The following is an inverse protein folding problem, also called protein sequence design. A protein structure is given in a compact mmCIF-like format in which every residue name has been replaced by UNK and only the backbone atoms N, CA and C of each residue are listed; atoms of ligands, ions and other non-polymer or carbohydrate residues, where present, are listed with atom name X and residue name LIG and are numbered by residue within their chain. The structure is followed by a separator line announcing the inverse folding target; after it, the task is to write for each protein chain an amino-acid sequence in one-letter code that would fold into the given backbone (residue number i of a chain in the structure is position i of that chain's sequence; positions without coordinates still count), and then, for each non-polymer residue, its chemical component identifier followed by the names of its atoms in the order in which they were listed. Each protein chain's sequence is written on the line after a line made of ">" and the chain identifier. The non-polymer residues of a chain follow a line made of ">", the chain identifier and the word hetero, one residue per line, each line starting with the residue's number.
data_IF_979015133782
#
_entry.id   IF_979015133782
#
_cell.length_a   1.000
_cell.length_b   1.000
_cell.length_c   1.000
_cell.angle_alpha   90.00
_cell.angle_beta   90.00
_cell.angle_gamma   90.00
#
_symmetry.space_group_name_H-M   'P 1'
#
loop_
_entity.id
_entity.type
_entity.pdbx_description
1 polymer ?
#
# COMPACT_ATOMS: atom_id res chain seq x y z
N UNK A 1 -27.95 4.10 6.57
CA UNK A 1 -27.71 4.36 7.68
C UNK A 1 -25.99 3.44 7.41
N UNK A 2 -25.00 3.92 7.90
CA UNK A 2 -23.61 3.36 7.94
C UNK A 2 -23.09 2.96 9.23
N UNK A 3 -23.50 1.56 9.21
CA UNK A 3 -22.88 0.70 10.96
C UNK A 3 -22.00 1.10 10.65
N UNK A 4 -21.43 1.73 11.92
CA UNK A 4 -19.81 2.41 12.23
C UNK A 4 -19.35 0.36 12.80
N UNK A 5 -18.07 0.73 12.47
CA UNK A 5 -17.33 -0.53 13.04
C UNK A 5 -16.96 -0.47 14.27
N UNK A 6 -16.68 -1.64 15.34
CA UNK A 6 -16.64 -1.77 16.64
C UNK A 6 -15.68 -1.16 17.02
N UNK A 7 -14.42 -0.72 16.32
CA UNK A 7 -13.37 0.15 16.37
C UNK A 7 -13.90 1.64 16.59
N UNK A 8 -14.73 1.95 15.42
CA UNK A 8 -15.26 3.81 15.45
C UNK A 8 -16.07 3.95 16.86
N UNK A 9 -17.02 2.90 17.38
CA UNK A 9 -17.56 3.49 18.20
C UNK A 9 -17.11 3.03 19.53
N UNK A 10 -16.11 2.63 20.33
CA UNK A 10 -15.30 1.98 21.30
C UNK A 10 -13.75 3.18 21.30
N UNK A 11 -13.11 3.90 20.24
CA UNK A 11 -12.14 4.00 20.29
C UNK A 11 -11.91 5.69 19.85
N UNK A 12 -11.81 6.83 20.61
CA UNK A 12 -11.16 7.85 20.16
C UNK A 12 -10.35 7.71 18.56
N UNK A 13 -10.87 8.80 17.70
CA UNK A 13 -9.82 9.01 16.95
C UNK A 13 -8.28 8.62 16.45
N UNK A 14 -7.77 9.03 17.18
CA UNK A 14 -6.62 9.51 17.70
C UNK A 14 -6.02 7.40 17.79
N UNK A 15 -6.55 6.56 18.65
CA UNK A 15 -6.84 5.73 18.98
C UNK A 15 -6.57 4.65 17.90
N UNK A 16 -8.17 4.93 17.16
CA UNK A 16 -8.12 4.30 15.94
C UNK A 16 -7.03 4.11 15.05
N UNK A 17 -7.16 5.28 14.75
CA UNK A 17 -5.60 5.37 13.94
C UNK A 17 -4.43 4.44 14.03
N UNK A 18 -3.86 4.75 15.75
CA UNK A 18 -2.52 3.87 16.19
C UNK A 18 -2.89 2.20 15.67
N UNK A 19 -4.47 2.20 16.37
CA UNK A 19 -4.60 0.89 16.36
C UNK A 19 -4.53 0.05 14.92
N UNK A 20 -5.11 0.61 13.77
CA UNK A 20 -5.26 0.53 12.03
C UNK A 20 -3.63 0.67 12.15
N UNK A 21 -2.74 1.13 12.44
CA UNK A 21 -1.08 1.01 12.41
C UNK A 21 -0.43 -0.06 12.88
N UNK A 22 -1.36 -0.43 13.97
CA UNK A 22 -0.35 -1.58 14.73
C UNK A 22 -0.50 -3.06 13.70
N UNK A 23 -2.17 -2.93 13.65
CA UNK A 23 -3.11 -4.03 12.92
C UNK A 23 -1.79 -4.12 11.33
N UNK A 24 -1.61 -2.99 10.65
CA UNK A 24 -1.45 -2.70 9.53
C UNK A 24 0.13 -3.37 9.13
N UNK A 25 0.85 -3.24 10.07
CA UNK A 25 2.20 -3.75 10.01
C UNK A 25 2.39 -5.02 10.41
N UNK A 26 1.01 -5.22 11.55
CA UNK A 26 1.61 -6.72 11.64
C UNK A 26 1.03 -7.32 10.65
N UNK A 27 -0.06 -7.48 9.91
CA UNK A 27 -0.88 -7.91 8.47
C UNK A 27 0.33 -7.35 7.41
N UNK A 28 1.28 -7.00 7.39
CA UNK A 28 2.35 -6.95 5.91
C UNK A 28 3.85 -7.92 6.30
N UNK A 29 3.90 -8.59 7.50
CA UNK A 29 4.77 -9.65 7.87
C UNK A 29 4.14 -10.80 7.89
N UNK A 30 2.70 -11.02 7.42
CA UNK A 30 2.30 -12.68 7.78
C UNK A 30 2.73 -13.37 6.63
N UNK A 31 2.40 -14.43 6.67
CA UNK A 31 2.43 -15.38 5.57
C UNK A 31 1.41 -15.63 4.97
N UNK A 32 1.34 -16.39 3.72
CA UNK A 32 -0.10 -16.29 2.98
C UNK A 32 -1.01 -17.36 3.54
N UNK A 33 -0.41 -18.42 4.30
CA UNK A 33 -1.68 -19.18 4.80
C UNK A 33 -2.18 -18.62 6.11
N UNK A 34 -2.19 -16.98 6.63
CA UNK A 34 -2.29 -16.17 7.25
C UNK A 34 -3.38 -15.59 6.97
N UNK A 35 -3.67 -14.81 5.74
CA UNK A 35 -3.92 -13.98 4.70
C UNK A 35 -5.77 -14.23 5.32
N UNK A 36 -6.23 -15.45 4.72
CA UNK A 36 -7.60 -15.39 4.57
C UNK A 36 -8.23 -15.32 6.30
N UNK A 37 -7.40 -15.71 7.46
CA UNK A 37 -7.90 -15.45 8.92
C UNK A 37 -7.47 -14.15 9.50
N UNK A 38 -6.61 -13.07 8.61
CA UNK A 38 -6.39 -11.99 9.27
C UNK A 38 -7.71 -11.34 8.47
N UNK A 39 -7.77 -10.93 7.41
CA UNK A 39 -8.82 -10.68 6.43
C UNK A 39 -10.05 -10.85 6.90
N UNK A 40 -10.68 -11.73 7.48
CA UNK A 40 -11.89 -12.05 8.28
C UNK A 40 -11.78 -11.49 9.67
N UNK A 41 -10.84 -11.33 10.29
CA UNK A 41 -10.67 -10.43 11.52
C UNK A 41 -10.64 -9.12 11.57
N UNK A 42 -10.03 -8.29 10.47
CA UNK A 42 -9.59 -7.11 10.21
C UNK A 42 -11.33 -7.05 9.88
N UNK A 43 -12.15 -7.81 8.61
CA UNK A 43 -13.58 -7.15 8.70
C UNK A 43 -14.73 -7.13 9.49
N UNK A 44 -14.28 -8.04 10.34
CA UNK A 44 -15.46 -8.27 11.58
C UNK A 44 -15.19 -7.21 12.58
N UNK A 45 -13.54 -6.83 12.80
CA UNK A 45 -13.30 -5.39 13.81
C UNK A 45 -13.93 -4.45 12.84
N UNK A 46 -13.53 -4.15 12.03
CA UNK A 46 -14.13 -2.78 11.23
C UNK A 46 -15.87 -2.75 10.33
N UNK A 47 -16.44 -3.95 10.35
CA UNK A 47 -17.30 -3.86 9.81
C UNK A 47 -18.64 -4.46 10.73
N UNK A 48 -18.07 -4.98 11.80
CA UNK A 48 -19.00 -5.91 13.03
C UNK A 48 -19.73 -6.72 12.83
N UNK A 49 -19.45 -7.69 11.56
CA UNK A 49 -19.99 -8.46 10.71
C UNK A 49 -18.95 -9.56 10.25
N UNK A 50 -19.31 -10.86 10.20
CA UNK A 50 -18.48 -11.96 9.67
C UNK A 50 -18.35 -11.55 8.29
N UNK A 51 -17.04 -11.86 7.85
CA UNK A 51 -16.86 -11.90 6.24
C UNK A 51 -16.64 -13.07 5.41
N UNK A 52 -17.88 -13.00 4.60
CA UNK A 52 -18.42 -14.09 3.91
C UNK A 52 -17.42 -14.52 2.53
N UNK A 53 -16.37 -14.50 2.75
CA UNK A 53 -15.22 -14.86 2.02
C UNK A 53 -15.34 -16.09 0.83
N UNK A 54 -15.74 -17.24 1.15
CA UNK A 54 -16.01 -18.57 0.48
C UNK A 54 -17.66 -18.11 -0.81
N UNK A 55 -18.45 -17.51 0.24
CA UNK A 55 -20.06 -16.84 -0.65
C UNK A 55 -20.35 -15.36 -0.57
N UNK A 56 -19.01 -14.71 -1.33
CA UNK A 56 -19.28 -13.34 -1.52
C UNK A 56 -20.54 -12.58 -2.34
N UNK A 57 -21.29 -11.60 -0.94
CA UNK A 57 -22.27 -11.19 -0.89
C UNK A 57 -22.20 -9.97 -1.37
N UNK A 58 -21.42 -8.95 -0.56
CA UNK A 58 -21.14 -7.51 -0.65
C UNK A 58 -19.62 -7.18 -1.74
N UNK A 59 -19.66 -6.11 -2.03
CA UNK A 59 -18.40 -5.75 -2.86
C UNK A 59 -17.24 -5.73 -2.28
N UNK A 60 -17.00 -5.32 -0.95
CA UNK A 60 -15.96 -5.55 -0.20
C UNK A 60 -15.65 -6.93 -0.18
N UNK A 61 -16.56 -8.09 0.20
CA UNK A 61 -16.13 -9.44 0.17
C UNK A 61 -15.46 -9.96 -1.05
N UNK A 62 -16.05 -9.69 -2.39
CA UNK A 62 -16.01 -9.91 -3.98
C UNK A 62 -14.58 -9.30 -4.01
N UNK A 63 -14.25 -8.31 -3.25
CA UNK A 63 -12.59 -7.89 -3.41
C UNK A 63 -11.54 -9.06 -2.91
N UNK A 64 -12.05 -9.20 -1.17
CA UNK A 64 -11.17 -9.89 -0.67
C UNK A 64 -11.16 -11.02 -0.98
N UNK A 65 -12.08 -11.82 -2.10
CA UNK A 65 -12.11 -13.38 -2.23
C UNK A 65 -11.35 -13.24 -3.86
N UNK A 66 -11.49 -12.25 -4.46
CA UNK A 66 -10.30 -12.03 -5.16
C UNK A 66 -9.07 -11.34 -5.08
N UNK A 67 -8.94 -11.03 -4.16
CA UNK A 67 -7.43 -11.26 -3.20
C UNK A 67 -6.74 -12.28 -3.10
N UNK A 68 -8.07 -12.83 -2.39
CA UNK A 68 -7.28 -14.54 -2.31
C UNK A 68 -7.10 -16.06 -3.28
N UNK A 69 -7.59 -15.49 -4.39
CA UNK A 69 -7.89 -16.62 -4.94
C UNK A 69 -7.57 -16.92 -6.41
N UNK A 70 -8.21 -15.23 -6.93
CA UNK A 70 -7.64 -14.33 -8.33
C UNK A 70 -6.69 -13.74 -8.33
N UNK A 71 -5.23 -14.20 -7.20
CA UNK A 71 -4.17 -13.47 -7.41
C UNK A 71 -3.13 -13.83 -8.40
N UNK A 72 -2.83 -12.92 -9.32
CA UNK A 72 -1.67 -13.49 -10.24
C UNK A 72 -0.54 -13.39 -10.68
N UNK A 73 0.63 -13.63 -10.90
CA UNK A 73 1.52 -12.93 -11.30
C UNK A 73 1.33 -11.45 -11.96
N UNK A 74 1.11 -11.73 -12.82
CA UNK A 74 0.57 -10.45 -13.74
C UNK A 74 -0.08 -9.31 -13.17
N UNK A 75 -1.06 -9.46 -12.24
CA UNK A 75 -1.21 -8.74 -11.10
C UNK A 75 -0.53 -8.04 -10.27
N UNK A 76 -0.10 -8.94 -9.65
CA UNK A 76 1.19 -8.43 -8.83
C UNK A 76 2.86 -7.24 -9.40
N UNK A 77 2.36 -7.63 -10.82
CA UNK A 77 3.52 -6.40 -11.61
C UNK A 77 2.45 -5.86 -12.18
N UNK A 78 1.64 -5.89 -12.22
CA UNK A 78 0.32 -4.31 -12.44
C UNK A 78 0.15 -3.38 -11.41
N UNK A 79 0.33 -4.35 -10.30
CA UNK A 79 0.64 -3.56 -9.06
C UNK A 79 1.68 -2.44 -8.63
N UNK A 80 2.77 -3.15 -9.17
CA UNK A 80 3.71 -2.33 -8.90
C UNK A 80 3.80 -0.98 -9.68
N UNK A 81 4.31 0.33 -9.07
CA UNK A 81 4.36 1.58 -9.80
C UNK A 81 5.51 1.45 -11.13
N UNK A 82 6.79 0.58 -10.23
CA UNK A 82 7.64 0.80 -11.58
C UNK A 82 7.15 -0.64 -12.70
N UNK A 83 7.06 -1.33 -12.73
CA UNK A 83 6.83 -2.57 -13.60
C UNK A 83 5.40 -2.07 -13.99
N UNK A 84 4.81 -1.34 -13.94
CA UNK A 84 3.24 -1.48 -14.69
C UNK A 84 3.90 -0.40 -15.83
N UNK A 85 4.99 0.44 -15.98
CA UNK A 85 5.08 1.76 -16.34
C UNK A 85 4.99 1.30 -18.25
N UNK A 86 5.81 0.25 -18.46
CA UNK A 86 5.70 -0.84 -19.28
C UNK A 86 5.01 -1.03 -20.13
N UNK A 87 3.62 -1.65 -19.35
CA UNK A 87 2.59 -2.01 -19.70
C UNK A 87 1.63 -1.13 -20.32
N UNK A 88 1.72 -0.09 -20.10
CA UNK A 88 1.60 1.67 -20.03
C UNK A 88 1.55 2.22 -21.18
N UNK A 89 3.15 2.19 -21.24
CA UNK A 89 3.80 2.60 -22.56
C UNK A 89 2.82 2.10 -23.63
N UNK A 90 3.03 0.25 -23.79
CA UNK A 90 3.03 -0.47 -25.06
C UNK A 90 1.39 -0.25 -24.64
N UNK A 91 0.30 -0.23 -24.12
CA UNK A 91 -1.08 -0.14 -24.42
C UNK A 91 -1.42 0.91 -24.51
N UNK A 92 -1.36 2.04 -23.52
CA UNK A 92 -2.18 3.09 -23.43
C UNK A 92 -1.02 4.58 -24.14
N UNK A 93 0.39 4.15 -24.42
CA UNK A 93 1.33 5.10 -25.05
C UNK A 93 2.45 5.84 -24.10
N UNK A 94 3.62 5.70 -23.80
CA UNK A 94 4.19 7.09 -23.40
C UNK A 94 4.00 8.22 -22.71
N UNK A 95 3.42 8.74 -23.58
CA UNK A 95 2.55 10.91 -23.31
C UNK A 95 1.45 10.60 -21.86
N UNK A 96 1.27 8.97 -21.27
CA UNK A 96 0.37 8.94 -20.23
C UNK A 96 1.33 9.14 -19.06
N UNK A 97 2.58 8.71 -19.13
CA UNK A 97 3.70 8.49 -17.78
C UNK A 97 4.09 9.70 -17.75
N UNK A 98 4.07 9.74 -16.07
CA UNK A 98 4.85 10.84 -15.34
C UNK A 98 6.32 10.92 -15.52
N UNK A 99 6.73 11.89 -16.13
CA UNK A 99 8.55 11.96 -16.31
C UNK A 99 8.71 11.72 -14.61
N UNK A 100 10.23 9.86 -15.04
CA UNK A 100 10.94 9.46 -13.91
C UNK A 100 11.85 9.96 -13.81
N UNK A 101 12.47 10.35 -13.16
CA UNK A 101 13.57 11.11 -12.42
C UNK A 101 15.03 10.13 -12.37
N UNK A 102 14.61 8.58 -11.13
CA UNK A 102 15.28 7.44 -10.95
C UNK A 102 14.53 6.12 -9.94
N UNK A 103 14.88 5.28 -10.46
CA UNK A 103 14.70 4.05 -9.71
C UNK A 103 15.90 3.51 -8.72
N UNK A 104 16.02 3.26 -7.51
CA UNK A 104 16.66 2.92 -6.85
C UNK A 104 16.16 1.42 -5.81
N UNK A 105 17.55 0.85 -6.21
CA UNK A 105 17.29 -0.36 -5.03
C UNK A 105 17.36 -0.35 -3.65
N UNK A 106 18.34 1.31 -3.46
CA UNK A 106 18.74 1.41 -1.51
C UNK A 106 18.14 2.73 -1.93
N UNK A 107 17.21 3.32 -0.81
CA UNK A 107 17.65 4.74 -0.64
C UNK A 107 18.61 5.41 -0.32
N UNK A 108 19.77 4.85 -0.12
CA UNK A 108 21.44 5.52 0.56
C UNK A 108 21.72 5.69 -0.96
N UNK A 109 21.11 4.80 -2.25
CA UNK A 109 21.83 5.27 -3.55
C UNK A 109 21.47 6.47 -4.04
N UNK A 110 20.59 7.20 -3.59
CA UNK A 110 19.18 8.33 -4.30
C UNK A 110 20.74 9.36 -3.87
N UNK A 111 20.70 10.04 -4.91
CA UNK A 111 21.59 11.57 -4.99
C UNK A 111 20.32 12.57 -4.63
N UNK A 112 20.20 12.96 -3.61
CA UNK A 112 19.27 14.05 -3.67
C UNK A 112 19.31 15.63 -4.17
N UNK A 113 20.89 15.74 -4.31
CA UNK A 113 21.25 16.97 -5.17
C UNK A 113 21.34 17.06 -6.49
N UNK A 114 21.52 16.33 -6.84
CA UNK A 114 21.00 15.91 -8.38
C UNK A 114 19.65 16.23 -9.07
N UNK A 115 18.44 15.46 -8.00
CA UNK A 115 17.08 16.15 -8.16
C UNK A 115 16.89 17.33 -8.35
N UNK A 116 15.49 17.83 -9.50
CA UNK A 116 14.88 19.19 -9.39
C UNK A 116 14.64 19.75 -8.11
N UNK A 117 13.77 20.71 -7.48
CA UNK A 117 13.36 21.41 -6.48
C UNK A 117 12.00 20.81 -5.63
N UNK A 118 11.60 20.39 -7.20
CA UNK A 118 10.50 19.65 -6.64
C UNK A 118 10.40 18.52 -7.24
N UNK A 119 9.79 17.42 -6.42
CA UNK A 119 9.58 15.94 -6.87
C UNK A 119 8.82 15.15 -5.77
N UNK A 120 8.64 13.64 -5.91
CA UNK A 120 7.74 12.84 -5.43
C UNK A 120 8.70 11.47 -5.33
N UNK A 121 9.20 11.15 -4.01
CA UNK A 121 9.71 9.55 -3.40
C UNK A 121 8.09 8.68 -3.47
N UNK A 122 8.42 7.45 -4.40
CA UNK A 122 7.03 6.47 -4.30
C UNK A 122 8.02 5.06 -3.75
N UNK A 123 7.61 4.43 -3.41
CA UNK A 123 7.83 2.39 -2.84
C UNK A 123 6.76 2.20 -3.93
N UNK A 124 7.69 1.24 -5.14
CA UNK A 124 7.31 0.93 -5.84
C UNK A 124 5.97 -0.31 -5.71
N UNK A 125 6.09 -0.90 -4.37
CA UNK A 125 5.15 -2.34 -3.76
C UNK A 125 4.16 -1.30 -3.16
N UNK A 126 4.60 0.04 -2.69
CA UNK A 126 3.58 0.35 -1.37
C UNK A 126 2.14 1.22 -1.79
N UNK A 127 1.03 1.78 -1.17
CA UNK A 127 -0.21 2.34 -1.34
C UNK A 127 0.22 3.18 -0.17
N UNK A 128 -0.19 4.76 -0.93
CA UNK A 128 0.33 6.02 0.17
C UNK A 128 1.63 6.08 1.03
N UNK A 129 2.65 4.92 0.63
CA UNK A 129 3.93 5.22 0.86
C UNK A 129 4.68 6.20 -0.31
N UNK A 130 4.41 7.75 0.24
CA UNK A 130 4.87 8.73 -0.78
C UNK A 130 5.44 10.15 -0.17
N UNK A 131 6.55 10.06 -0.52
CA UNK A 131 7.22 11.84 0.43
C UNK A 131 7.21 12.57 -0.72
N UNK A 132 6.48 13.89 -0.62
CA UNK A 132 5.82 15.16 -1.82
C UNK A 132 7.06 15.75 -0.64
N UNK A 133 7.98 16.69 -1.51
CA UNK A 133 9.04 17.55 -1.42
C UNK A 133 8.53 18.49 -1.87
N UNK A 134 8.20 19.76 -1.82
CA UNK A 134 7.63 20.60 -2.71
C UNK A 134 8.66 21.59 -2.68
N UNK A 135 9.79 21.46 -1.80
CA UNK A 135 11.06 22.12 -2.10
C UNK A 135 12.33 21.70 -0.85
N UNK A 136 13.22 20.80 -2.20
CA UNK A 136 14.13 20.37 -2.24
C UNK A 136 15.23 20.83 -0.55
N UNK A 137 15.46 21.93 -0.75
CA UNK A 137 15.87 23.02 0.48
C UNK A 137 15.19 22.86 1.87
N UNK A 138 13.74 22.44 1.73
CA UNK A 138 13.48 22.00 2.91
C UNK A 138 13.08 20.73 3.29
N UNK A 139 13.82 19.85 2.68
CA UNK A 139 13.87 18.15 3.17
C UNK A 139 14.47 17.86 4.03
N UNK A 140 14.35 16.88 5.26
CA UNK A 140 14.88 16.17 6.27
C UNK A 140 15.31 14.50 5.08
N UNK A 141 16.52 15.03 4.68
CA UNK A 141 16.93 13.78 3.97
C UNK A 141 17.37 12.76 4.73
N UNK A 142 17.51 12.68 5.49
CA UNK A 142 17.82 11.43 6.74
C UNK A 142 16.55 10.89 7.47
N UNK A 143 15.39 11.70 7.45
CA UNK A 143 14.18 10.89 7.83
C UNK A 143 13.52 10.60 6.82
N UNK A 144 13.38 11.15 5.23
CA UNK A 144 13.16 10.87 4.27
C UNK A 144 13.80 9.56 4.17
N UNK A 145 15.10 9.19 4.08
CA UNK A 145 15.74 7.79 3.86
C UNK A 145 15.72 6.59 5.06
N UNK A 146 14.92 7.07 6.15
CA UNK A 146 14.63 5.92 7.29
C UNK A 146 12.96 5.80 7.08
N UNK A 147 12.49 6.66 6.44
CA UNK A 147 11.10 6.24 5.91
C UNK A 147 10.82 5.17 4.77
N UNK A 148 11.89 5.67 4.02
CA UNK A 148 12.29 4.41 2.57
C UNK A 148 12.19 2.92 3.40
N UNK A 149 13.46 3.04 3.90
CA UNK A 149 13.88 2.06 4.69
C UNK A 149 13.26 1.26 5.39
N UNK A 150 12.06 2.08 5.70
CA UNK A 150 10.82 1.36 6.95
C UNK A 150 10.03 0.69 5.91
N UNK A 151 10.09 1.17 4.85
CA UNK A 151 8.74 0.60 3.67
C UNK A 151 9.65 -0.45 3.02
N UNK A 152 10.47 -0.26 2.32
CA UNK A 152 11.12 -1.30 2.07
C UNK A 152 11.02 -2.64 2.85
N UNK A 153 11.23 -2.56 3.94
CA UNK A 153 11.18 -3.98 5.26
C UNK A 153 9.50 -4.46 5.31
N UNK A 154 8.23 -3.60 4.50
CA UNK A 154 7.35 -4.19 4.83
C UNK A 154 6.48 -4.75 3.44
N UNK A 155 6.13 -5.46 3.56
CA UNK A 155 4.69 -6.54 2.40
C UNK A 155 3.69 -5.93 2.28
N UNK A 156 2.97 -5.29 1.39
CA UNK A 156 1.68 -4.51 0.91
C UNK A 156 0.93 -5.50 0.84
N UNK A 157 0.87 -7.40 0.53
CA UNK A 157 0.16 -8.49 0.35
C UNK A 157 -1.54 -8.15 0.50
N UNK A 158 -1.68 -7.14 1.93
CA UNK A 158 -3.20 -7.46 2.14
C UNK A 158 -3.64 -6.36 1.95
N UNK A 159 -3.21 -5.19 1.34
CA UNK A 159 -4.18 -3.79 0.45
C UNK A 159 -4.33 -4.30 -0.70
N UNK A 160 -3.12 -4.54 -1.51
CA UNK A 160 -2.67 -4.19 -2.93
C UNK A 160 -3.27 -6.03 -3.74
N UNK A 161 -3.37 -6.80 -3.09
CA UNK A 161 -3.21 -7.95 -3.54
C UNK A 161 -2.00 -9.05 -3.45
N UNK A 162 -1.95 -10.10 -3.57
CA UNK A 162 -0.56 -11.25 -3.62
C UNK A 162 -0.14 -11.41 -4.52
#
# INVERSE_FOLDING_TARGET
>A
MSVRGTAEIVFSPPVQNWLKQVIYRHNCRLSPDHYRSALKHWYWLFKCRPCHVEEPRTMTEKIHWLKLYDSTPVKGRLADKFLVRQWVADTVGERYLVPLLGVWDSPDEIDFESLPDSFVLKATHGSGWNILVPDKRTLDVEGARQRLRDWLGLRQAMKGGF
#
